data_IF_939758620089
#
_entry.id   IF_939758620089
#
_cell.length_a   1.000
_cell.length_b   1.000
_cell.length_c   1.000
_cell.angle_alpha   90.00
_cell.angle_beta   90.00
_cell.angle_gamma   90.00
#
_symmetry.space_group_name_H-M   'P 1'
#
loop_
_entity.id
_entity.type
_entity.pdbx_description
1 polymer ?
#
# COMPACT_ATOMS: atom_id res chain seq x y z
N UNK A 1 -3.30 -2.67 -8.00
CA UNK A 1 -3.24 -1.94 -9.23
C UNK A 1 -3.92 -1.04 -9.17
N UNK A 2 -3.51 0.67 -8.93
CA UNK A 2 -4.57 1.60 -9.56
C UNK A 2 -5.26 2.21 -10.54
N UNK A 3 -6.44 1.85 -10.22
CA UNK A 3 -7.35 2.30 -11.51
C UNK A 3 -7.45 4.19 -11.89
N UNK A 4 -7.37 4.41 -12.61
CA UNK A 4 -7.34 5.62 -12.68
C UNK A 4 -8.56 6.14 -13.89
N UNK A 5 -9.92 7.40 -13.29
CA UNK A 5 -10.65 7.63 -14.14
C UNK A 5 -10.92 8.75 -14.37
N UNK A 6 -10.78 9.05 -15.80
CA UNK A 6 -10.46 10.48 -16.10
C UNK A 6 -12.52 11.03 -16.24
N UNK A 7 -12.91 11.89 -15.52
CA UNK A 7 -14.13 12.58 -16.38
C UNK A 7 -13.58 13.22 -17.50
N UNK A 8 -14.48 12.93 -18.28
CA UNK A 8 -14.61 14.03 -19.57
C UNK A 8 -15.19 15.24 -19.24
N UNK A 9 -14.92 16.01 -18.52
CA UNK A 9 -15.45 17.66 -18.71
C UNK A 9 -14.83 18.58 -18.82
N UNK A 10 -15.11 19.31 -19.86
CA UNK A 10 -14.58 20.70 -19.74
C UNK A 10 -13.62 21.05 -18.81
N UNK A 11 -11.86 21.75 -19.23
CA UNK A 11 -11.00 22.19 -18.43
C UNK A 11 -11.72 23.09 -17.25
N UNK A 12 -12.13 23.45 -16.34
CA UNK A 12 -12.41 24.08 -15.23
C UNK A 12 -11.09 25.27 -15.53
N UNK A 13 -11.47 26.41 -15.09
CA UNK A 13 -10.78 27.58 -14.54
C UNK A 13 -10.53 27.43 -13.25
N UNK A 14 -9.67 26.46 -12.79
CA UNK A 14 -9.31 26.84 -10.87
C UNK A 14 -8.66 25.54 -11.03
N UNK A 15 -8.06 25.05 -9.44
CA UNK A 15 -7.78 24.07 -9.27
C UNK A 15 -7.66 22.70 -9.60
N UNK A 16 -7.41 22.12 -10.17
CA UNK A 16 -7.64 20.45 -10.33
C UNK A 16 -8.06 19.49 -9.37
N UNK A 17 -9.41 19.57 -8.64
CA UNK A 17 -9.91 18.71 -7.85
C UNK A 17 -9.78 17.13 -8.07
N UNK A 18 -9.12 16.39 -7.13
CA UNK A 18 -8.66 14.42 -7.35
C UNK A 18 -9.37 14.20 -5.81
N UNK A 19 -10.08 13.01 -6.15
CA UNK A 19 -10.70 12.00 -5.30
C UNK A 19 -9.71 10.57 -5.65
N UNK A 20 -9.34 10.31 -4.25
CA UNK A 20 -8.93 8.43 -4.28
C UNK A 20 -10.00 8.01 -3.11
N UNK A 21 -10.46 6.95 -3.73
CA UNK A 21 -10.75 5.67 -2.81
C UNK A 21 -10.37 4.96 -2.40
N UNK A 22 -10.12 4.77 -0.63
CA UNK A 22 -9.64 3.60 -0.47
C UNK A 22 -8.68 4.77 0.21
N UNK A 23 -8.01 4.84 1.37
CA UNK A 23 -6.98 5.10 2.22
C UNK A 23 -5.46 4.04 2.52
N UNK A 24 -5.18 3.89 2.12
CA UNK A 24 -4.44 2.48 2.05
C UNK A 24 -3.21 3.28 1.39
N UNK A 25 -2.12 2.71 1.66
CA UNK A 25 -0.58 3.25 0.88
C UNK A 25 -0.04 3.79 -0.05
N UNK A 26 -1.38 2.80 -0.96
CA UNK A 26 -1.39 3.59 -2.76
C UNK A 26 -1.86 4.82 -3.09
N UNK A 27 -3.15 5.35 -2.43
CA UNK A 27 -3.36 6.32 -2.62
C UNK A 27 -3.04 7.35 -1.97
N UNK A 28 -2.51 7.03 -0.45
CA UNK A 28 -1.45 8.40 0.88
C UNK A 28 0.02 8.69 0.05
N UNK A 29 0.57 7.90 -0.51
CA UNK A 29 2.03 7.81 -1.63
C UNK A 29 1.33 8.55 -2.82
N UNK A 30 0.48 8.17 -3.74
CA UNK A 30 0.29 8.79 -4.81
C UNK A 30 -0.39 10.23 -4.37
N UNK A 31 -1.17 10.99 -3.48
CA UNK A 31 -1.08 12.16 -3.27
C UNK A 31 -0.27 12.81 -2.63
N UNK A 32 0.42 12.18 -1.92
CA UNK A 32 2.04 12.57 -1.76
C UNK A 32 2.76 13.46 -2.99
N UNK A 33 2.96 12.52 -3.95
CA UNK A 33 3.70 12.91 -5.12
C UNK A 33 3.06 13.87 -5.50
N UNK A 34 1.54 13.55 -6.26
CA UNK A 34 1.16 14.40 -7.08
C UNK A 34 0.79 16.06 -6.06
N UNK A 35 0.78 15.99 -5.46
CA UNK A 35 0.47 17.74 -4.19
C UNK A 35 1.78 18.19 -4.14
N UNK A 36 3.42 17.54 -4.54
CA UNK A 36 4.47 18.03 -4.80
C UNK A 36 4.78 18.31 -5.83
N UNK A 37 4.13 17.71 -7.45
CA UNK A 37 3.71 18.11 -8.67
C UNK A 37 3.19 19.19 -9.62
N UNK A 38 1.84 19.30 -8.31
CA UNK A 38 0.69 20.18 -8.38
C UNK A 38 -0.10 20.46 -7.41
N UNK A 39 0.96 21.53 -6.55
CA UNK A 39 0.82 22.37 -5.70
C UNK A 39 -0.87 22.80 -5.31
N UNK A 40 -0.98 23.69 -6.67
CA UNK A 40 -2.25 23.94 -6.55
C UNK A 40 -3.36 22.69 -6.65
N UNK A 41 -3.54 21.32 -6.81
CA UNK A 41 -4.29 20.46 -6.82
C UNK A 41 -5.05 20.35 -5.19
N UNK A 42 -6.56 20.01 -5.40
CA UNK A 42 -7.39 19.82 -4.24
C UNK A 42 -7.15 18.26 -4.45
N UNK A 43 -7.14 17.61 -3.11
CA UNK A 43 -6.90 16.53 -3.14
C UNK A 43 -7.78 15.90 -1.73
N UNK A 44 -8.83 14.94 -2.27
CA UNK A 44 -9.65 14.43 -1.45
C UNK A 44 -9.54 12.66 -1.26
N UNK A 45 -8.81 11.87 0.17
CA UNK A 45 -9.21 11.06 -0.28
C UNK A 45 -10.12 10.48 1.00
N UNK A 46 -10.65 9.22 0.76
CA UNK A 46 -12.55 8.55 1.11
C UNK A 46 -11.52 7.15 1.49
N UNK A 47 -12.12 7.19 3.11
CA UNK A 47 -11.43 5.41 3.46
C UNK A 47 -12.70 5.04 4.26
N UNK A 48 -13.68 4.31 3.94
CA UNK A 48 -14.89 3.27 4.96
C UNK A 48 -14.09 3.29 6.09
N UNK A 49 -12.79 2.86 6.36
CA UNK A 49 -12.40 2.23 8.02
C UNK A 49 -11.70 3.70 8.70
N UNK A 50 -11.43 3.85 10.06
CA UNK A 50 -11.07 4.79 10.80
C UNK A 50 -9.17 4.69 10.36
N UNK A 51 -8.96 5.63 10.76
CA UNK A 51 -7.57 6.53 10.34
C UNK A 51 -6.17 5.09 10.83
N UNK A 52 -6.71 4.76 11.60
CA UNK A 52 -5.50 3.74 12.29
C UNK A 52 -5.82 2.15 11.80
N UNK A 53 -7.11 2.12 11.58
CA UNK A 53 -7.26 0.26 10.55
C UNK A 53 -6.58 -0.16 9.93
N UNK A 54 -5.57 -1.36 10.18
CA UNK A 54 -4.83 -1.78 8.73
C UNK A 54 -5.10 -3.07 9.25
N UNK A 55 -5.14 -3.75 8.08
CA UNK A 55 -4.92 -5.30 7.71
C UNK A 55 -3.49 -6.19 7.58
N UNK A 56 -3.19 -6.52 8.23
CA UNK A 56 -1.94 -7.82 8.35
C UNK A 56 -1.01 -6.82 9.78
N UNK A 57 -0.25 -7.86 9.85
CA UNK A 57 1.26 -6.82 10.63
C UNK A 57 2.14 -6.38 10.16
N UNK A 58 3.02 -6.55 9.01
CA UNK A 58 4.41 -5.94 8.62
C UNK A 58 3.73 -5.72 6.94
N UNK A 59 5.21 -4.09 6.87
CA UNK A 59 5.87 -4.55 5.42
C UNK A 59 6.88 -4.54 5.17
N UNK A 60 7.32 -5.14 4.09
CA UNK A 60 9.00 -5.51 3.86
C UNK A 60 9.08 -4.83 2.57
N UNK A 61 10.33 -3.71 2.40
CA UNK A 61 10.67 -3.48 1.43
C UNK A 61 12.49 -3.94 0.78
N UNK A 62 12.29 -3.62 -0.62
CA UNK A 62 13.47 -4.20 -0.78
C UNK A 62 15.11 -2.51 -0.79
N UNK A 63 15.97 -2.77 -0.82
CA UNK A 63 16.93 -1.47 -1.28
C UNK A 63 16.41 -0.67 -2.45
N UNK A 64 16.06 -1.42 -3.46
CA UNK A 64 15.39 -0.65 -4.66
C UNK A 64 14.15 0.16 -4.40
N UNK A 65 13.24 -0.65 -3.90
CA UNK A 65 11.99 -0.09 -3.29
C UNK A 65 12.09 1.26 -2.54
N UNK A 66 13.24 1.42 -1.85
CA UNK A 66 13.87 2.43 -0.58
C UNK A 66 14.12 3.90 -1.46
N UNK A 67 15.00 3.02 -2.71
CA UNK A 67 15.47 4.60 -3.33
C UNK A 67 14.57 5.20 -4.16
N UNK A 68 13.74 4.01 -4.65
CA UNK A 68 12.61 5.26 -5.01
C UNK A 68 11.76 5.99 -4.29
N UNK A 69 11.65 5.28 -2.95
CA UNK A 69 10.99 6.38 -2.14
C UNK A 69 11.88 7.63 -1.48
N UNK A 70 13.30 7.52 -1.69
CA UNK A 70 14.18 8.23 -1.29
C UNK A 70 14.05 9.47 -2.79
N UNK A 71 14.10 9.24 -3.50
CA UNK A 71 14.26 10.19 -5.18
C UNK A 71 12.64 10.82 -5.21
N UNK A 72 11.73 10.09 -4.66
CA UNK A 72 10.94 10.23 -4.78
C UNK A 72 10.06 11.35 -4.12
N UNK A 73 9.69 11.08 -2.64
CA UNK A 73 9.81 12.12 -1.68
C UNK A 73 10.60 11.38 -0.21
N UNK A 74 12.08 12.69 -0.48
CA UNK A 74 13.14 12.15 0.90
C UNK A 74 12.63 12.44 2.22
N UNK A 75 11.37 13.20 2.06
CA UNK A 75 11.01 12.98 3.77
C UNK A 75 10.06 11.68 3.87
N UNK A 76 9.21 11.47 3.12
CA UNK A 76 8.61 10.33 3.60
C UNK A 76 9.52 8.84 3.98
N UNK A 77 10.87 9.01 3.01
CA UNK A 77 11.86 8.14 3.27
C UNK A 77 12.88 7.90 4.62
N UNK A 78 12.63 9.39 4.89
CA UNK A 78 13.37 9.54 6.11
C UNK A 78 12.35 9.03 7.20
N UNK A 79 11.19 9.51 7.33
CA UNK A 79 10.08 8.75 8.47
C UNK A 79 10.01 7.63 8.35
N UNK A 80 10.30 6.70 7.48
CA UNK A 80 10.30 5.18 7.38
C UNK A 80 11.48 4.69 7.58
N UNK A 81 12.41 5.28 7.37
CA UNK A 81 13.96 4.90 7.66
C UNK A 81 14.14 5.09 9.08
N UNK A 82 13.50 5.47 9.68
CA UNK A 82 13.35 6.22 11.05
C UNK A 82 12.83 4.64 12.39
N UNK A 83 11.52 4.31 11.06
CA UNK A 83 11.02 3.35 11.98
C UNK A 83 11.16 1.35 11.57
N UNK A 84 12.35 1.24 10.53
CA UNK A 84 12.35 0.01 10.09
C UNK A 84 12.98 -0.98 10.59
N UNK A 85 13.23 -2.26 11.09
CA UNK A 85 14.07 -2.99 11.45
C UNK A 85 14.79 -3.53 9.25
N UNK A 86 16.18 -3.78 9.52
CA UNK A 86 16.66 -3.94 8.30
C UNK A 86 17.76 -5.53 8.28
N UNK A 87 17.41 -6.13 7.57
CA UNK A 87 18.07 -7.27 7.40
C UNK A 87 19.21 -7.11 6.05
N UNK A 88 20.58 -8.03 6.41
CA UNK A 88 21.52 -7.82 5.40
C UNK A 88 21.43 -9.82 4.72
N UNK A 89 20.47 -10.06 5.85
CA UNK A 89 20.79 -11.68 5.37
C UNK A 89 19.61 -12.67 5.42
N UNK A 90 19.30 -13.62 4.78
CA UNK A 90 18.42 -14.38 4.43
C UNK A 90 18.28 -15.60 4.92
N UNK A 91 17.85 -16.10 5.73
CA UNK A 91 18.02 -17.53 6.37
C UNK A 91 16.71 -18.39 5.62
N UNK A 92 17.22 -19.63 5.19
CA UNK A 92 15.81 -20.69 4.70
C UNK A 92 16.31 -21.79 5.33
N UNK A 93 15.33 -22.46 5.92
CA UNK A 93 15.53 -23.69 6.46
C UNK A 93 14.00 -24.44 5.68
N UNK A 94 15.40 -25.84 5.65
CA UNK A 94 14.32 -26.61 4.59
C UNK A 94 14.95 -28.10 4.38
N UNK A 95 14.26 -29.25 5.40
CA UNK A 95 15.00 -30.64 5.46
C UNK A 95 16.06 -30.52 6.82
N UNK A 96 15.51 -29.61 7.71
CA UNK A 96 16.13 -29.23 9.00
C UNK A 96 17.29 -29.06 8.99
N UNK A 97 17.69 -28.68 7.77
CA UNK A 97 18.73 -27.83 7.40
C UNK A 97 18.41 -25.98 7.37
N UNK A 98 19.70 -25.16 7.62
CA UNK A 98 19.79 -23.65 7.49
C UNK A 98 20.57 -23.34 6.42
N UNK A 99 20.56 -22.49 5.94
CA UNK A 99 20.76 -22.26 4.77
C UNK A 99 20.88 -20.79 4.75
N UNK A 100 22.14 -19.57 5.03
CA UNK A 100 22.03 -18.32 4.81
C UNK A 100 22.63 -17.80 3.85
N UNK A 101 21.98 -16.86 3.27
CA UNK A 101 22.56 -15.78 2.11
C UNK A 101 22.74 -14.67 2.50
N UNK A 102 23.35 -13.88 1.92
CA UNK A 102 24.07 -12.22 2.80
C UNK A 102 24.30 -11.63 1.96
N UNK A 103 24.29 -10.16 1.75
CA UNK A 103 24.46 -8.98 0.75
C UNK A 103 22.90 -8.87 0.08
N UNK A 104 22.18 -9.30 0.52
CA UNK A 104 20.83 -8.41 0.53
C UNK A 104 20.10 -7.38 1.49
N UNK A 105 19.50 -6.83 1.16
CA UNK A 105 19.27 -5.43 1.59
C UNK A 105 17.35 -5.30 1.81
N UNK A 106 16.98 -5.37 2.65
CA UNK A 106 15.65 -5.83 3.28
C UNK A 106 14.87 -4.94 4.45
N UNK A 107 14.05 -4.28 4.59
CA UNK A 107 13.49 -3.41 5.72
C UNK A 107 12.26 -3.76 6.16
N UNK A 108 11.66 -4.12 7.00
CA UNK A 108 10.46 -4.06 7.59
C UNK A 108 10.09 -2.86 8.68
N UNK A 109 8.87 -2.56 8.00
CA UNK A 109 7.95 -1.90 9.18
C UNK A 109 6.77 -2.70 10.08
N UNK A 110 6.19 -2.07 10.92
CA UNK A 110 4.82 -2.44 11.12
C UNK A 110 3.64 -1.52 10.17
N UNK A 111 2.77 -2.22 9.35
CA UNK A 111 2.11 -1.78 8.56
C UNK A 111 1.16 -0.44 8.82
N UNK A 112 0.82 -0.47 10.19
CA UNK A 112 -0.09 0.46 11.02
C UNK A 112 0.80 1.66 10.74
N UNK A 113 2.26 1.21 11.74
CA UNK A 113 3.19 2.76 11.60
C UNK A 113 3.37 3.07 10.37
N UNK A 114 3.84 2.47 9.12
CA UNK A 114 3.51 3.05 7.21
C UNK A 114 2.11 4.06 7.24
N UNK A 115 1.26 3.36 7.64
CA UNK A 115 -0.23 4.12 7.19
C UNK A 115 0.09 5.25 8.07
N UNK A 116 0.28 5.53 9.08
CA UNK A 116 0.43 6.84 9.68
C UNK A 116 1.33 7.84 9.68
N UNK A 117 2.80 7.32 9.16
CA UNK A 117 3.69 8.12 8.64
C UNK A 117 2.76 8.81 7.19
N UNK A 118 2.53 8.05 6.52
CA UNK A 118 1.69 8.83 5.12
C UNK A 118 0.78 9.59 5.31
N UNK A 119 -0.16 9.40 6.40
CA UNK A 119 -1.11 10.03 6.90
C UNK A 119 -0.65 11.36 7.24
N UNK A 120 0.19 11.30 8.12
CA UNK A 120 0.80 12.52 8.39
C UNK A 120 1.65 13.46 7.58
N UNK A 121 2.19 13.13 6.17
CA UNK A 121 2.74 13.52 5.51
C UNK A 121 1.42 14.21 4.38
N UNK A 122 0.59 13.32 4.27
CA UNK A 122 -0.37 13.93 3.48
C UNK A 122 -1.25 14.97 4.34
N UNK A 123 -1.31 15.32 5.23
CA UNK A 123 -1.41 16.22 6.32
C UNK A 123 -0.71 17.29 5.62
N UNK A 124 0.46 17.45 6.25
CA UNK A 124 0.98 18.45 6.20
C UNK A 124 1.33 19.15 4.32
N UNK A 125 0.71 18.12 3.62
CA UNK A 125 1.15 18.62 2.20
C UNK A 125 -0.49 19.24 1.81
N UNK A 126 -1.39 19.22 2.78
CA UNK A 126 -2.63 19.79 2.83
C UNK A 126 -3.87 18.96 2.12
N UNK A 127 -3.61 17.76 1.81
CA UNK A 127 -4.53 16.58 1.60
C UNK A 127 -5.47 16.55 2.61
N UNK A 128 -6.74 16.40 2.15
CA UNK A 128 -7.84 15.88 3.17
C UNK A 128 -8.03 14.87 3.25
N UNK A 129 -8.38 14.20 4.41
CA UNK A 129 -8.93 12.81 4.23
C UNK A 129 -9.63 12.50 5.35
N UNK A 130 -11.02 11.68 4.71
CA UNK A 130 -12.30 11.39 5.19
C UNK A 130 -12.67 10.18 5.64
N UNK A 131 -12.41 9.67 6.70
CA UNK A 131 -12.03 8.26 7.18
C UNK A 131 -13.77 7.84 7.55
N UNK A 132 -13.89 6.47 7.91
CA UNK A 132 -15.66 6.29 7.82
C UNK A 132 -16.56 6.73 7.29
N UNK A 133 -16.03 6.60 5.59
CA UNK A 133 -16.38 7.36 4.64
C UNK A 133 -16.34 6.55 3.46
N UNK A 134 -17.57 5.66 3.33
CA UNK A 134 -17.53 5.07 2.25
C UNK A 134 -18.53 5.41 1.15
N UNK A 135 -18.14 5.25 -0.25
CA UNK A 135 -18.28 5.90 -1.41
C UNK A 135 -19.12 4.87 -1.94
N UNK A 136 -20.47 5.29 -2.14
CA UNK A 136 -21.50 4.39 -2.46
C UNK A 136 -21.93 4.74 -3.85
N UNK A 137 -21.25 5.70 -4.68
CA UNK A 137 -21.32 5.96 -5.86
C UNK A 137 -20.39 6.56 -6.49
N UNK A 138 -19.24 5.67 -7.58
CA UNK A 138 -18.03 6.20 -8.11
C UNK A 138 -18.49 7.19 -9.09
N UNK A 139 -19.85 7.16 -9.99
CA UNK A 139 -20.16 8.20 -10.92
C UNK A 139 -20.69 9.64 -10.29
N UNK A 140 -21.29 9.53 -9.08
CA UNK A 140 -21.36 10.93 -8.24
C UNK A 140 -20.12 11.48 -8.08
N UNK A 141 -19.22 10.49 -7.74
CA UNK A 141 -18.13 11.17 -7.53
C UNK A 141 -17.18 11.73 -8.23
N UNK A 142 -17.34 11.07 -9.55
CA UNK A 142 -16.58 11.34 -10.59
C UNK A 142 -17.55 13.06 -11.10
N UNK A 143 -18.45 12.82 -10.65
CA UNK A 143 -19.59 13.89 -11.55
C UNK A 143 -18.61 15.12 -10.95
N UNK A 144 -18.14 15.58 -9.15
CA UNK A 144 -17.95 16.76 -8.51
C UNK A 144 -16.01 16.63 -8.16
N UNK A 145 -15.46 15.68 -9.44
CA UNK A 145 -13.90 15.29 -9.46
C UNK A 145 -13.39 15.68 -10.74
N UNK A 146 -12.10 15.91 -11.02
CA UNK A 146 -11.70 15.97 -12.35
C UNK A 146 -11.09 14.86 -12.80
N UNK A 147 -10.74 14.18 -11.24
CA UNK A 147 -9.69 12.84 -11.68
C UNK A 147 -10.32 11.92 -10.31
N UNK A 148 -11.11 10.91 -10.66
CA UNK A 148 -11.15 9.63 -9.12
C UNK A 148 -9.95 8.79 -9.60
N UNK A 149 -8.89 8.35 -8.85
CA UNK A 149 -8.41 7.31 -8.75
C UNK A 149 -8.77 6.41 -7.36
N UNK A 150 -9.05 5.30 -8.05
CA UNK A 150 -9.51 3.58 -7.60
C UNK A 150 -8.47 3.02 -6.64
N UNK A 151 -8.06 3.16 -5.60
CA UNK A 151 -7.41 2.12 -5.21
C UNK A 151 -7.91 1.74 -3.66
N UNK A 152 -9.02 1.26 -3.89
CA UNK A 152 -9.97 0.42 -2.74
C UNK A 152 -9.73 -0.98 -2.63
N UNK A 153 -8.29 -1.78 -3.04
CA UNK A 153 -7.39 -2.72 -2.41
C UNK A 153 -8.23 -3.66 -3.43
N UNK A 154 -7.64 -5.42 -2.70
CA UNK A 154 -8.17 -6.21 -3.49
C UNK A 154 -9.51 -6.50 -3.65
N UNK A 155 -10.00 -5.87 -3.19
CA UNK A 155 -11.64 -6.39 -3.10
C UNK A 155 -12.31 -5.02 -3.82
N UNK A 156 -11.82 -4.52 -4.24
CA UNK A 156 -12.15 -3.29 -5.28
C UNK A 156 -13.66 -3.40 -5.79
N UNK A 157 -14.83 -2.80 -5.04
CA UNK A 157 -16.03 -2.18 -5.78
C UNK A 157 -16.10 -1.27 -6.90
N UNK A 158 -14.95 -0.56 -7.32
CA UNK A 158 -14.85 0.31 -8.73
C UNK A 158 -14.17 -0.75 -9.69
N UNK A 159 -13.59 -1.58 -9.41
CA UNK A 159 -13.17 -3.06 -10.36
C UNK A 159 -14.12 -3.45 -10.64
N UNK A 160 -15.62 -3.77 -10.04
CA UNK A 160 -16.13 -4.55 -10.49
C UNK A 160 -17.24 -3.88 -10.46
N UNK A 161 -17.50 -2.51 -10.76
CA UNK A 161 -18.88 -1.56 -11.37
C UNK A 161 -18.22 -1.43 -12.74
N UNK A 162 -17.11 -1.41 -12.84
CA UNK A 162 -16.61 -0.74 -14.65
C UNK A 162 -15.81 -2.18 -15.04
N UNK A 163 -16.21 -3.71 -14.56
CA UNK A 163 -15.40 -4.40 -15.10
C UNK A 163 -15.73 -4.78 -16.62
N UNK A 164 -16.46 -4.40 -17.47
CA UNK A 164 -16.61 -4.70 -18.69
C UNK A 164 -15.83 -3.67 -19.69
N UNK A 165 -15.48 -2.27 -19.07
CA UNK A 165 -14.35 -1.79 -19.40
C UNK A 165 -12.96 -1.92 -19.24
N UNK A 166 -12.85 -2.49 -18.14
CA UNK A 166 -11.56 -2.60 -17.27
C UNK A 166 -11.19 -4.07 -18.44
N UNK A 167 -12.34 -4.63 -18.00
CA UNK A 167 -11.68 -6.23 -18.42
C UNK A 167 -10.87 -6.64 -17.48
N UNK A 168 -10.58 -7.39 -15.91
CA UNK A 168 -9.96 -7.66 -15.11
C UNK A 168 -9.55 -8.98 -15.09
N UNK A 169 -8.24 -9.22 -14.94
CA UNK A 169 -8.45 -10.63 -14.63
C UNK A 169 -7.94 -10.69 -13.13
N UNK A 170 -8.75 -12.26 -12.74
CA UNK A 170 -8.91 -12.75 -11.84
C UNK A 170 -7.92 -13.74 -11.63
N UNK A 171 -7.00 -13.79 -10.83
CA UNK A 171 -6.36 -15.90 -10.69
C UNK A 171 -6.34 -15.82 -9.13
N UNK A 172 -7.63 -16.35 -8.80
CA UNK A 172 -7.68 -17.07 -7.37
C UNK A 172 -7.14 -18.38 -6.82
N UNK A 173 -5.84 -18.43 -6.69
CA UNK A 173 -5.16 -19.21 -6.27
C UNK A 173 -5.71 -20.33 -4.66
N UNK A 174 -5.30 -21.79 -4.80
CA UNK A 174 -5.93 -22.46 -4.01
C UNK A 174 -5.67 -22.50 -2.77
N UNK A 175 -4.21 -21.95 -2.44
CA UNK A 175 -3.60 -21.86 -1.33
C UNK A 175 -4.12 -21.23 -0.21
N UNK A 176 -4.14 -21.53 0.80
CA UNK A 176 -4.93 -20.52 2.19
C UNK A 176 -3.13 -20.10 3.23
N UNK A 177 -3.41 -18.70 3.74
CA UNK A 177 -2.60 -18.38 4.39
C UNK A 177 -3.20 -17.66 5.45
N UNK A 178 -2.67 -17.42 6.85
CA UNK A 178 -3.02 -16.61 7.84
C UNK A 178 -1.76 -16.11 8.67
N UNK A 179 -2.02 -15.04 8.83
CA UNK A 179 -0.82 -14.20 9.46
C UNK A 179 -0.47 -14.36 10.86
N UNK A 180 0.61 -14.13 11.15
CA UNK A 180 0.35 -14.31 12.77
C UNK A 180 1.59 -13.18 13.35
N UNK A 181 1.66 -12.96 14.72
CA UNK A 181 2.02 -11.90 15.51
C UNK A 181 2.90 -12.43 16.27
N UNK A 182 4.24 -12.22 16.41
CA UNK A 182 4.89 -12.85 17.33
C UNK A 182 6.01 -11.27 18.15
N UNK A 183 6.32 -11.60 19.32
CA UNK A 183 7.20 -10.46 20.05
C UNK A 183 8.76 -11.01 19.82
N UNK A 184 9.23 -12.57 19.00
CA UNK A 184 10.31 -12.32 18.66
C UNK A 184 10.84 -11.97 17.49
N UNK A 185 12.06 -11.16 17.94
CA UNK A 185 12.51 -10.46 17.28
C UNK A 185 13.67 -11.52 15.84
N UNK A 186 13.47 -10.67 14.87
CA UNK A 186 14.07 -11.96 13.59
C UNK A 186 15.15 -11.43 13.10
N UNK A 187 16.59 -12.08 13.29
CA UNK A 187 17.83 -11.39 12.79
C UNK A 187 18.46 -11.91 11.60
N UNK A 188 17.81 -12.42 10.71
CA UNK A 188 17.44 -12.68 9.46
C UNK A 188 16.16 -12.46 8.76
N UNK A 189 16.13 -11.81 7.75
CA UNK A 189 14.73 -12.14 6.82
C UNK A 189 14.62 -13.71 6.53
N UNK A 190 13.52 -14.40 7.48
CA UNK A 190 13.44 -15.90 7.43
C UNK A 190 12.56 -16.71 6.65
N UNK A 191 12.54 -17.45 5.72
CA UNK A 191 12.00 -18.18 5.19
C UNK A 191 12.21 -19.96 5.70
N UNK A 192 10.83 -20.16 5.98
CA UNK A 192 10.98 -21.85 6.24
C UNK A 192 9.94 -22.93 5.69
N UNK A 193 10.64 -23.72 4.83
CA UNK A 193 9.64 -24.61 4.19
C UNK A 193 9.41 -26.24 4.71
N UNK A 194 8.61 -26.47 5.33
CA UNK A 194 7.75 -28.05 5.72
C UNK A 194 7.35 -28.60 4.68
N UNK A 195 7.41 -29.61 4.44
CA UNK A 195 6.64 -30.66 3.77
C UNK A 195 6.21 -31.58 4.89
N UNK A 196 4.57 -31.42 4.55
CA UNK A 196 3.89 -32.03 5.74
C UNK A 196 3.09 -33.02 4.92
N UNK A 197 1.78 -34.35 5.52
CA UNK A 197 1.03 -35.28 4.35
C UNK A 197 -0.07 -33.86 4.24
N UNK A 198 0.06 -32.64 4.76
CA UNK A 198 -1.58 -31.65 3.96
C UNK A 198 -0.67 -30.85 2.32
N UNK A 199 0.34 -30.76 2.30
CA UNK A 199 1.42 -30.50 1.25
C UNK A 199 2.38 -29.37 1.92
N UNK A 200 3.19 -28.69 1.32
CA UNK A 200 4.22 -28.02 1.51
C UNK A 200 3.52 -26.34 2.12
N UNK A 201 4.08 -26.54 3.74
CA UNK A 201 4.02 -24.88 3.77
C UNK A 201 5.18 -24.27 3.82
N UNK A 202 4.64 -23.14 3.83
CA UNK A 202 6.09 -21.58 4.00
C UNK A 202 5.93 -20.72 4.62
N UNK A 203 6.43 -20.63 5.29
CA UNK A 203 6.61 -19.45 6.61
C UNK A 203 7.52 -18.87 6.10
N UNK A 204 6.79 -16.96 5.96
CA UNK A 204 7.93 -16.09 6.07
C UNK A 204 7.50 -15.20 6.91
N UNK A 205 8.83 -14.76 7.64
CA UNK A 205 8.97 -14.10 8.84
C UNK A 205 10.16 -13.02 8.57
N UNK A 206 9.55 -12.11 9.40
CA UNK A 206 10.11 -10.87 9.65
C UNK A 206 10.10 -9.79 10.82
#
# INVERSE_FOLDING_TARGET
>A
RVVVLAATRALRCGPMKIACIGGGPASLYFAILLRKRLPSAEIDIFEQNKADDTFGWGVVFSDETLGNFEEADPESYRRIREHFAYWTDIDTFYGGKKVTSSGHGFCGLARKQLLLLLQDRCRELGVRMHFEHTIESTDELAANYDLVVAADGVNSAVREHYKESFKPSLDWRKCKFAWFGTTKKMTAFTFVFKETEWGLFQVHAY
#
